data_IF_495319702753
#
_entry.id   IF_495319702753
#
_cell.length_a   1.000
_cell.length_b   1.000
_cell.length_c   1.000
_cell.angle_alpha   90.00
_cell.angle_beta   90.00
_cell.angle_gamma   90.00
#
_symmetry.space_group_name_H-M   'P 1'
#
loop_
_entity.id
_entity.type
_entity.pdbx_description
1 polymer ?
#
# COMPACT_ATOMS: atom_id res chain seq x y z
N UNK A 1 -5.75 -11.14 25.99
CA UNK A 1 -4.72 -11.11 24.97
C UNK A 1 -4.37 -9.88 24.43
N UNK A 2 -3.09 -9.16 24.51
CA UNK A 2 -3.47 -7.13 24.02
C UNK A 2 -3.21 -7.98 22.85
N UNK A 3 -3.97 -7.27 21.68
CA UNK A 3 -3.17 -7.33 20.24
C UNK A 3 -2.19 -6.05 20.07
N UNK A 4 -1.11 -5.86 19.70
CA UNK A 4 -0.26 -5.01 19.68
C UNK A 4 -0.23 -4.71 18.15
N UNK A 5 -0.44 -3.62 17.70
CA UNK A 5 -0.11 -3.53 15.94
C UNK A 5 1.40 -4.05 15.82
N UNK A 6 1.18 -4.67 14.32
CA UNK A 6 2.27 -5.07 13.52
C UNK A 6 2.60 -3.65 13.27
N UNK A 7 3.91 -2.83 13.09
CA UNK A 7 4.07 -1.70 12.04
C UNK A 7 4.99 -1.76 11.11
N UNK A 8 4.54 -1.45 10.11
CA UNK A 8 5.50 -1.50 8.60
C UNK A 8 5.79 0.41 8.58
N UNK A 9 6.88 0.51 7.69
CA UNK A 9 7.26 1.39 8.14
C UNK A 9 8.24 2.42 6.15
N UNK A 10 7.06 2.69 5.63
CA UNK A 10 7.61 3.38 4.14
C UNK A 10 9.31 4.34 4.13
N UNK A 11 9.84 3.84 3.46
CA UNK A 11 11.21 4.16 3.15
C UNK A 11 11.33 4.95 1.79
N UNK A 12 12.28 6.53 2.03
CA UNK A 12 12.20 7.50 0.93
C UNK A 12 13.10 6.81 -0.24
N UNK A 13 11.60 6.20 -1.43
CA UNK A 13 12.46 5.79 -3.17
C UNK A 13 13.07 7.29 -3.46
N UNK A 14 13.13 8.32 -3.45
CA UNK A 14 13.55 9.04 -4.23
C UNK A 14 14.93 9.98 -3.94
N UNK A 15 15.34 9.35 -2.56
CA UNK A 15 16.98 9.94 -2.15
C UNK A 15 17.54 9.62 -3.43
N UNK A 16 18.47 10.70 -3.78
CA UNK A 16 20.02 10.46 -4.68
C UNK A 16 19.32 10.53 -6.28
N UNK A 17 17.48 10.62 -6.86
CA UNK A 17 17.45 10.49 -7.58
C UNK A 17 17.31 11.94 -8.83
N UNK A 18 16.95 12.26 -9.80
CA UNK A 18 17.40 12.97 -10.20
C UNK A 18 15.42 12.58 -11.28
N UNK A 19 14.90 14.16 -11.07
CA UNK A 19 13.58 14.02 -11.63
C UNK A 19 13.74 14.38 -13.35
N UNK A 20 13.41 13.73 -14.32
CA UNK A 20 13.40 13.47 -15.91
C UNK A 20 12.09 13.50 -16.37
N UNK A 21 11.49 14.99 -17.32
CA UNK A 21 10.39 14.85 -17.47
C UNK A 21 9.12 13.54 -16.78
N UNK A 22 9.00 14.27 -15.37
CA UNK A 22 8.26 13.24 -14.52
C UNK A 22 8.09 12.22 -13.56
N UNK A 23 9.65 11.77 -14.50
CA UNK A 23 10.32 10.15 -13.66
C UNK A 23 11.65 10.56 -13.34
N UNK A 24 11.40 10.03 -12.58
CA UNK A 24 12.45 9.80 -11.04
C UNK A 24 13.25 8.55 -11.64
N UNK A 25 14.84 9.12 -11.86
CA UNK A 25 15.79 8.68 -12.91
C UNK A 25 17.12 8.60 -11.85
N UNK A 26 17.92 7.38 -12.06
CA UNK A 26 19.25 7.24 -11.66
C UNK A 26 19.14 6.02 -10.21
N UNK A 27 20.40 5.25 -9.31
CA UNK A 27 20.19 4.44 -8.16
C UNK A 27 19.42 5.10 -6.95
N UNK A 28 18.88 4.23 -6.09
CA UNK A 28 18.45 4.82 -4.79
C UNK A 28 19.42 5.42 -4.32
N UNK A 29 19.93 6.43 -3.01
CA UNK A 29 20.83 6.26 -1.87
C UNK A 29 20.25 6.13 -1.41
N UNK A 30 20.46 4.64 -0.91
CA UNK A 30 20.09 4.58 0.60
C UNK A 30 20.60 4.77 1.80
N UNK A 31 21.69 5.51 2.10
CA UNK A 31 22.61 5.83 3.49
C UNK A 31 21.54 6.45 3.99
N UNK A 32 20.60 6.88 4.11
CA UNK A 32 19.53 7.60 4.98
C UNK A 32 18.75 6.47 5.58
N UNK A 33 18.26 5.56 4.79
CA UNK A 33 17.22 4.44 4.96
C UNK A 33 18.06 3.43 6.05
N UNK A 34 19.09 2.96 5.17
CA UNK A 34 20.19 2.22 6.00
C UNK A 34 20.46 3.05 7.44
N UNK A 35 21.05 3.54 7.30
CA UNK A 35 21.14 4.66 9.32
C UNK A 35 19.85 4.33 10.07
N UNK A 36 18.68 4.74 9.25
CA UNK A 36 17.30 4.86 10.43
C UNK A 36 17.20 3.17 10.58
N UNK A 37 16.95 2.17 9.66
CA UNK A 37 16.99 1.19 9.90
C UNK A 37 18.02 0.12 10.69
N UNK A 38 19.44 0.49 10.62
CA UNK A 38 19.95 0.16 11.56
C UNK A 38 20.07 0.81 13.12
N UNK A 39 19.43 1.87 13.26
CA UNK A 39 18.95 2.77 14.50
C UNK A 39 17.68 2.45 14.87
N UNK A 40 16.79 1.59 14.46
CA UNK A 40 15.82 0.81 14.82
C UNK A 40 16.08 -0.50 15.44
N UNK A 41 17.18 -1.60 14.62
CA UNK A 41 17.78 -1.99 15.43
C UNK A 41 18.42 -2.18 16.44
N UNK A 42 18.91 -1.19 16.72
CA UNK A 42 19.78 -0.84 18.00
C UNK A 42 19.10 -0.65 19.09
N UNK A 43 18.02 -0.05 18.82
CA UNK A 43 16.72 0.54 19.87
C UNK A 43 15.87 -0.72 20.09
N UNK A 44 16.28 -1.72 19.42
CA UNK A 44 15.10 -3.15 19.81
C UNK A 44 13.97 -2.60 19.21
N UNK A 45 13.52 -2.23 18.62
CA UNK A 45 11.91 -1.75 17.47
C UNK A 45 11.73 -2.88 16.70
N UNK A 46 10.79 -3.56 16.80
CA UNK A 46 9.71 -4.41 16.26
C UNK A 46 9.47 -4.25 15.20
N UNK A 47 10.10 -4.46 13.75
CA UNK A 47 9.44 -3.31 12.59
C UNK A 47 8.99 -4.71 11.87
N UNK A 48 7.65 -4.91 11.34
CA UNK A 48 7.13 -6.01 11.33
C UNK A 48 7.06 -6.34 9.45
N UNK A 49 7.34 -5.28 8.71
CA UNK A 49 8.01 -4.70 7.47
C UNK A 49 8.42 -3.12 7.15
N UNK A 50 9.18 -3.21 5.83
CA UNK A 50 9.59 -2.26 4.97
C UNK A 50 8.95 -2.20 3.44
N UNK A 51 8.77 -0.91 3.54
CA UNK A 51 7.97 -0.20 1.91
C UNK A 51 8.96 0.89 1.63
N UNK A 52 8.94 0.85 0.51
CA UNK A 52 9.67 1.57 -0.61
C UNK A 52 9.30 2.52 -1.30
N UNK A 53 8.91 3.84 -0.67
CA UNK A 53 8.05 4.84 -1.58
C UNK A 53 6.61 4.67 -1.41
N UNK A 54 5.74 5.79 -2.23
CA UNK A 54 4.60 5.71 -1.62
C UNK A 54 3.83 6.09 -3.56
N UNK A 55 2.98 5.52 -4.20
CA UNK A 55 2.30 5.69 -5.78
C UNK A 55 3.49 5.96 -6.27
N UNK A 56 4.23 5.62 -7.00
CA UNK A 56 5.71 5.97 -7.84
C UNK A 56 5.68 4.72 -8.86
N UNK A 57 4.64 3.80 -8.88
CA UNK A 57 4.13 2.91 -9.98
C UNK A 57 3.10 3.58 -11.26
N UNK A 58 3.59 2.77 -12.26
CA UNK A 58 2.77 3.22 -13.82
C UNK A 58 3.15 4.70 -13.80
N UNK A 59 2.18 5.83 -13.87
CA UNK A 59 2.00 7.34 -13.92
C UNK A 59 2.61 7.43 -12.86
N UNK A 60 2.46 7.03 -11.68
CA UNK A 60 2.70 8.01 -10.53
C UNK A 60 1.79 9.05 -10.06
N UNK A 61 1.82 9.36 -8.69
CA UNK A 61 1.35 10.70 -8.36
C UNK A 61 2.51 11.59 -7.73
N UNK A 62 2.47 12.68 -8.56
CA UNK A 62 3.27 13.70 -8.62
C UNK A 62 4.99 13.41 -9.30
N UNK A 63 5.47 12.13 -9.16
CA UNK A 63 6.19 11.34 -9.94
C UNK A 63 6.20 9.36 -10.13
N UNK A 64 7.17 9.37 -10.97
CA UNK A 64 6.78 7.68 -11.16
C UNK A 64 8.11 7.22 -11.26
N UNK A 65 8.26 5.77 -11.07
CA UNK A 65 10.18 4.99 -11.28
C UNK A 65 9.50 4.15 -11.99
N UNK A 66 10.47 3.82 -13.16
CA UNK A 66 10.01 2.75 -14.41
C UNK A 66 10.42 1.50 -13.36
N UNK A 67 9.40 0.18 -13.63
CA UNK A 67 9.29 -0.91 -12.87
C UNK A 67 11.00 -1.65 -12.90
N UNK A 68 11.62 -1.64 -13.62
CA UNK A 68 13.06 -1.30 -13.92
C UNK A 68 13.84 -0.92 -12.77
N UNK A 69 13.73 0.24 -13.16
CA UNK A 69 14.60 0.61 -11.98
C UNK A 69 14.47 0.49 -10.29
N UNK A 70 12.60 0.74 -9.92
CA UNK A 70 12.22 0.23 -8.95
C UNK A 70 12.66 -1.44 -8.50
N UNK A 71 12.35 -2.07 -8.87
CA UNK A 71 13.00 -3.77 -8.74
C UNK A 71 14.15 -3.75 -8.14
N UNK A 72 15.59 -2.53 -8.53
CA UNK A 72 16.99 -2.76 -8.34
C UNK A 72 16.75 -2.17 -7.18
N UNK A 73 15.97 -0.96 -7.07
CA UNK A 73 15.85 -0.31 -5.59
C UNK A 73 15.47 -1.27 -4.64
N UNK A 74 14.50 -2.29 -4.96
CA UNK A 74 13.30 -2.81 -3.85
C UNK A 74 14.67 -4.23 -3.36
N UNK A 75 15.48 -4.30 -4.47
CA UNK A 75 16.59 -5.43 -4.46
C UNK A 75 18.21 -5.22 -3.46
N UNK A 76 18.55 -3.51 -3.32
CA UNK A 76 19.19 -2.42 -2.32
C UNK A 76 18.80 -2.54 -1.59
N UNK A 77 17.01 -2.35 -1.22
CA UNK A 77 16.12 -2.39 -0.31
C UNK A 77 16.58 -3.79 0.76
N UNK A 78 16.12 -4.85 0.14
CA UNK A 78 16.35 -5.90 0.55
C UNK A 78 17.53 -6.37 1.49
N UNK A 79 18.66 -6.25 0.74
CA UNK A 79 20.12 -6.56 1.01
C UNK A 79 20.21 -5.56 2.26
N UNK A 80 20.12 -4.26 2.39
CA UNK A 80 20.69 -3.13 3.92
C UNK A 80 19.55 -3.77 5.09
N UNK A 81 18.25 -4.52 4.70
CA UNK A 81 17.27 -4.68 5.61
C UNK A 81 18.18 -5.73 5.94
N UNK A 82 18.26 -6.93 5.38
CA UNK A 82 18.83 -8.39 5.18
C UNK A 82 20.13 -8.78 6.26
N UNK A 83 21.02 -7.51 5.95
CA UNK A 83 22.59 -7.56 6.67
C UNK A 83 22.19 -6.43 8.10
N UNK A 84 21.02 -5.56 7.80
CA UNK A 84 20.67 -4.94 9.23
C UNK A 84 20.14 -5.74 10.56
N UNK A 85 19.48 -7.34 9.56
CA UNK A 85 18.94 -8.34 10.44
C UNK A 85 19.22 -9.39 10.86
N UNK A 86 20.77 -9.24 9.92
CA UNK A 86 21.71 -10.86 10.14
C UNK A 86 21.06 -11.72 11.43
N UNK A 87 21.05 -11.11 12.16
CA UNK A 87 21.10 -11.76 13.86
C UNK A 87 19.91 -11.71 14.81
N UNK A 88 18.79 -11.24 13.46
CA UNK A 88 17.04 -11.65 14.22
C UNK A 88 16.30 -11.88 13.61
N UNK A 89 15.91 -13.00 14.06
CA UNK A 89 14.75 -13.50 13.42
C UNK A 89 13.27 -13.25 14.37
N UNK A 90 11.98 -13.13 13.07
CA UNK A 90 12.17 -13.55 11.92
C UNK A 90 12.55 -11.99 11.27
N UNK A 91 13.23 -12.34 9.81
CA UNK A 91 12.90 -10.87 8.97
C UNK A 91 12.13 -10.46 8.89
N UNK A 92 12.00 -9.12 8.50
CA UNK A 92 10.39 -7.84 8.10
C UNK A 92 10.56 -8.14 7.24
N UNK A 93 9.42 -8.27 6.51
CA UNK A 93 9.33 -8.50 5.33
C UNK A 93 9.07 -7.23 4.35
N UNK A 94 9.63 -7.21 2.59
CA UNK A 94 9.84 -6.83 2.22
C UNK A 94 8.32 -6.53 0.99
N UNK A 95 7.78 -5.00 0.95
CA UNK A 95 6.71 -5.17 1.00
C UNK A 95 6.80 -3.81 -0.59
N UNK A 96 6.57 -4.08 -1.60
CA UNK A 96 5.95 -2.77 -2.56
C UNK A 96 4.68 -3.15 -3.65
N UNK A 97 5.30 -2.42 -4.60
CA UNK A 97 5.34 -0.95 -4.49
C UNK A 97 4.53 0.37 -3.79
N UNK A 98 3.34 0.12 -3.73
CA UNK A 98 2.38 0.78 -2.70
C UNK A 98 2.16 1.65 -3.34
N UNK A 99 1.25 1.55 -4.49
CA UNK A 99 1.58 2.49 -5.75
C UNK A 99 -0.15 1.80 -6.67
N UNK A 100 -1.02 2.60 -7.00
CA UNK A 100 -1.76 1.87 -7.91
C UNK A 100 -1.64 0.96 -9.24
N UNK A 101 -2.20 0.29 -9.04
CA UNK A 101 -2.17 -1.12 -9.99
C UNK A 101 -2.22 -1.09 -11.48
N UNK A 102 -0.79 -0.94 -12.48
CA UNK A 102 -0.88 -0.84 -13.52
C UNK A 102 -0.59 -2.18 -14.14
N UNK A 103 -1.54 -2.74 -15.12
CA UNK A 103 -0.88 -4.22 -15.33
C UNK A 103 0.74 -4.39 -16.13
N UNK A 104 0.81 -3.69 -16.74
CA UNK A 104 2.30 -3.64 -17.66
C UNK A 104 3.48 -3.38 -16.30
N UNK A 105 3.01 -2.09 -15.51
CA UNK A 105 4.16 -1.85 -14.99
C UNK A 105 4.52 -3.43 -13.50
N UNK A 106 3.27 -3.57 -12.79
CA UNK A 106 3.21 -4.56 -12.13
C UNK A 106 4.03 -5.82 -12.60
N UNK A 107 3.76 -6.01 -13.89
CA UNK A 107 4.33 -7.41 -14.31
C UNK A 107 5.81 -7.24 -14.82
N UNK A 108 5.81 -5.64 -15.12
CA UNK A 108 7.61 -6.06 -15.35
C UNK A 108 8.13 -6.11 -13.94
N UNK A 109 8.11 -5.20 -13.16
CA UNK A 109 8.42 -5.15 -11.57
C UNK A 109 8.22 -6.46 -10.91
N UNK A 110 6.90 -7.30 -10.91
CA UNK A 110 6.89 -8.72 -10.10
C UNK A 110 8.17 -9.45 -11.02
N UNK A 111 8.18 -9.63 -12.10
CA UNK A 111 9.25 -10.32 -12.94
C UNK A 111 10.82 -9.67 -12.59
N UNK A 112 11.11 -8.55 -12.52
CA UNK A 112 12.56 -8.32 -12.30
C UNK A 112 13.03 -8.36 -10.74
N UNK A 113 11.53 -8.04 -10.40
CA UNK A 113 12.46 -8.31 -8.63
C UNK A 113 12.37 -9.80 -7.82
N UNK A 114 11.85 -11.08 -8.87
CA UNK A 114 12.64 -11.96 -8.81
C UNK A 114 12.52 -12.53 -7.23
N UNK A 115 13.17 -12.92 -6.37
CA UNK A 115 12.98 -12.84 -4.74
C UNK A 115 13.22 -12.07 -4.43
N UNK A 116 13.21 -11.01 -4.58
CA UNK A 116 13.64 -9.63 -3.93
C UNK A 116 12.44 -8.96 -2.85
N UNK A 117 11.59 -9.50 -2.91
CA UNK A 117 9.96 -9.25 -2.14
C UNK A 117 9.29 -10.16 -1.76
N UNK A 118 8.60 -10.01 -0.33
CA UNK A 118 7.29 -10.72 0.33
C UNK A 118 6.36 -10.95 -0.28
N UNK A 119 5.93 -9.52 -0.10
CA UNK A 119 4.05 -8.43 -0.55
C UNK A 119 4.44 -7.75 -1.92
N UNK A 120 3.57 -7.79 -2.90
CA UNK A 120 3.12 -7.22 -3.21
C UNK A 120 2.11 -6.13 -2.90
N UNK A 121 2.24 -4.81 -2.67
CA UNK A 121 0.95 -4.16 -2.58
C UNK A 121 0.82 -3.26 -3.77
N UNK A 122 -0.69 -2.92 -3.65
CA UNK A 122 -0.97 -2.02 -4.16
C UNK A 122 -2.31 -1.15 -3.53
N UNK A 123 -2.67 0.39 -4.04
CA UNK A 123 -3.39 0.87 -3.77
C UNK A 123 -4.92 1.34 -4.14
N UNK A 124 -6.00 1.07 -3.56
CA UNK A 124 -7.39 1.41 -3.98
C UNK A 124 -8.06 3.01 -3.96
N UNK A 125 -8.56 3.55 -4.28
CA UNK A 125 -9.28 4.67 -4.20
C UNK A 125 -10.64 5.00 -5.17
N UNK A 126 -11.52 3.42 -5.48
CA UNK A 126 -12.49 3.25 -6.09
C UNK A 126 -13.56 4.72 -6.34
N UNK A 127 -13.85 4.99 -5.49
CA UNK A 127 -15.08 5.63 -5.02
C UNK A 127 -14.70 7.21 -6.04
N UNK A 128 -13.80 7.93 -5.50
CA UNK A 128 -13.22 8.91 -6.71
C UNK A 128 -12.87 10.03 -5.50
N UNK A 129 -13.13 11.26 -6.13
CA UNK A 129 -12.65 12.40 -4.90
C UNK A 129 -13.58 12.85 -3.88
N UNK A 130 -13.37 13.00 -2.45
CA UNK A 130 -14.02 13.35 -1.76
C UNK A 130 -15.24 14.43 -2.10
N UNK A 131 -14.44 15.79 -2.93
CA UNK A 131 -15.14 16.23 -3.06
C UNK A 131 -16.92 16.34 -4.27
N UNK A 132 -16.25 15.11 -4.61
CA UNK A 132 -17.97 14.46 -5.27
C UNK A 132 -19.08 14.09 -5.05
N UNK A 133 -20.22 14.99 -5.32
CA UNK A 133 -21.38 15.02 -4.74
C UNK A 133 -22.35 13.40 -4.65
N UNK A 134 -21.58 12.91 -5.43
CA UNK A 134 -22.55 11.64 -5.89
C UNK A 134 -22.11 10.18 -5.32
N UNK A 135 -20.99 10.30 -4.16
CA UNK A 135 -20.39 9.65 -3.52
C UNK A 135 -21.47 7.84 -2.92
N UNK A 136 -22.67 9.05 -2.58
CA UNK A 136 -23.62 8.08 -1.85
C UNK A 136 -23.98 6.75 -3.07
N UNK A 137 -24.21 7.68 -4.09
CA UNK A 137 -25.06 6.80 -5.56
C UNK A 137 -23.79 5.82 -5.84
N UNK A 138 -22.53 6.54 -5.69
CA UNK A 138 -21.87 5.18 -5.99
C UNK A 138 -21.93 3.55 -5.19
N UNK A 139 -21.58 4.56 -3.68
CA UNK A 139 -21.59 3.42 -2.84
C UNK A 139 -22.93 2.44 -2.45
N UNK A 140 -24.15 2.94 -2.77
CA UNK A 140 -25.04 1.79 -3.20
C UNK A 140 -25.43 1.56 -4.21
N UNK A 141 -24.80 1.65 -4.97
CA UNK A 141 -24.45 0.69 -6.37
C UNK A 141 -23.69 0.02 -6.48
N UNK A 142 -23.70 -1.29 -6.40
CA UNK A 142 -22.72 -2.75 -6.46
C UNK A 142 -22.34 -2.85 -7.79
N UNK A 143 -23.01 -2.24 -8.94
CA UNK A 143 -22.76 -2.35 -10.09
C UNK A 143 -21.29 -1.38 -10.35
N UNK A 144 -21.06 -0.36 -9.81
CA UNK A 144 -20.15 0.50 -9.15
C UNK A 144 -18.90 -0.23 -8.49
N UNK A 145 -19.56 -0.94 -7.49
CA UNK A 145 -18.53 -1.41 -6.88
C UNK A 145 -17.74 -2.66 -7.15
N UNK A 146 -18.29 -3.16 -8.06
CA UNK A 146 -17.79 -4.59 -8.97
C UNK A 146 -16.75 -4.71 -9.48
N UNK A 147 -16.75 -3.13 -10.30
CA UNK A 147 -15.44 -2.84 -11.04
C UNK A 147 -14.64 -2.70 -10.08
N UNK A 148 -14.01 -2.50 -9.20
CA UNK A 148 -12.57 -3.25 -8.39
C UNK A 148 -12.15 -4.75 -8.45
N UNK A 149 -12.95 -5.62 -8.85
CA UNK A 149 -13.03 -7.23 -8.46
C UNK A 149 -11.78 -7.31 -10.07
N UNK A 150 -11.70 -6.56 -11.12
CA UNK A 150 -10.80 -6.97 -12.26
C UNK A 150 -9.61 -6.29 -11.50
N UNK A 151 -9.27 -5.50 -10.77
CA UNK A 151 -7.77 -5.50 -9.86
C UNK A 151 -7.52 -6.46 -9.46
N UNK A 152 -8.22 -6.30 -8.61
CA UNK A 152 -7.66 -8.16 -7.23
C UNK A 152 -7.90 -9.00 -8.51
N UNK A 153 -8.58 -9.20 -9.30
CA UNK A 153 -8.40 -10.36 -9.87
C UNK A 153 -7.19 -10.78 -11.16
N UNK A 154 -6.59 -9.08 -11.68
CA UNK A 154 -5.29 -9.00 -12.58
C UNK A 154 -4.21 -8.90 -11.76
N UNK A 155 -4.03 -8.35 -10.39
CA UNK A 155 -3.08 -8.67 -9.81
C UNK A 155 -2.57 -10.26 -9.04
N UNK A 156 -3.89 -10.86 -8.60
CA UNK A 156 -3.43 -11.93 -8.52
C UNK A 156 -3.23 -13.04 -9.67
N UNK A 157 -3.23 -13.03 -10.83
CA UNK A 157 -3.10 -13.71 -12.25
C UNK A 157 -1.23 -13.18 -12.52
N UNK A 158 -1.01 -11.83 -12.45
CA UNK A 158 0.12 -11.50 -12.69
C UNK A 158 0.96 -12.37 -11.34
N UNK A 159 0.63 -12.47 -10.05
CA UNK A 159 1.76 -13.16 -9.55
C UNK A 159 1.81 -14.74 -9.87
N UNK A 160 0.55 -14.98 -10.02
CA UNK A 160 0.39 -16.96 -10.25
C UNK A 160 1.19 -16.92 -11.16
N UNK A 161 1.18 -15.96 -12.55
CA UNK A 161 1.99 -16.10 -14.00
C UNK A 161 3.31 -15.58 -13.75
N UNK A 162 4.03 -15.24 -12.73
CA UNK A 162 5.16 -14.83 -12.72
C UNK A 162 6.38 -15.93 -12.09
N UNK A 163 5.58 -16.93 -10.85
CA UNK A 163 6.13 -18.28 -10.45
C UNK A 163 7.04 -17.59 -9.15
N UNK A 164 6.20 -15.72 -8.53
CA UNK A 164 6.79 -15.67 -7.43
C UNK A 164 6.09 -16.52 -5.97
N UNK A 165 7.08 -16.51 -4.68
CA UNK A 165 6.44 -16.53 -3.56
C UNK A 165 5.59 -15.55 -3.20
N UNK A 166 5.65 -14.17 -3.55
CA UNK A 166 5.33 -13.00 -2.87
C UNK A 166 3.50 -13.00 -3.23
N UNK A 167 3.19 -12.38 -1.60
CA UNK A 167 1.80 -12.32 -1.58
C UNK A 167 0.89 -10.65 -2.29
N UNK A 168 0.03 -10.99 -2.37
CA UNK A 168 -0.73 -9.80 -2.60
C UNK A 168 -1.75 -8.90 -1.43
N UNK A 169 -1.17 -7.71 -1.26
CA UNK A 169 -1.82 -7.30 -0.11
C UNK A 169 -2.71 -5.50 -1.00
N UNK A 170 -3.50 -4.87 -0.22
CA UNK A 170 -4.03 -3.69 -0.38
C UNK A 170 -2.89 -3.11 0.33
N UNK A 171 -2.22 -2.41 0.78
CA UNK A 171 -1.22 -1.36 0.98
C UNK A 171 -1.93 -0.19 1.58
N UNK A 172 -2.35 0.11 0.81
CA UNK A 172 -3.70 1.66 1.03
C UNK A 172 -4.61 1.76 0.28
N UNK A 173 -6.00 1.58 1.54
CA UNK A 173 -7.38 2.37 0.71
C UNK A 173 -8.23 2.96 1.51
N UNK A 174 -8.89 4.02 1.17
CA UNK A 174 -9.77 4.80 1.66
C UNK A 174 -11.47 4.86 0.98
N UNK A 175 -11.51 4.48 0.06
CA UNK A 175 -12.42 4.22 -1.00
C UNK A 175 -12.49 5.60 -1.46
N UNK A 176 -12.71 6.65 -1.45
CA UNK A 176 -12.53 8.00 -2.19
C UNK A 176 -11.51 8.82 -1.64
N UNK A 177 -10.54 9.40 -2.30
CA UNK A 177 -9.40 9.93 -2.22
C UNK A 177 -9.40 11.24 -1.76
N UNK A 178 -8.23 12.09 -1.59
CA UNK A 178 -8.61 13.58 -0.71
C UNK A 178 -9.27 13.88 0.28
N UNK A 179 -8.97 12.82 1.59
CA UNK A 179 -9.39 12.78 2.45
C UNK A 179 -10.74 12.19 2.66
N UNK A 180 -11.63 11.60 1.50
CA UNK A 180 -13.10 11.70 2.17
C UNK A 180 -13.77 12.60 1.75
N UNK A 181 -15.56 12.87 2.37
CA UNK A 181 -16.37 13.34 2.35
C UNK A 181 -16.82 13.67 3.58
N UNK A 182 -17.17 14.78 4.35
CA UNK A 182 -17.53 14.88 6.12
C UNK A 182 -19.13 14.34 5.67
N UNK A 183 -19.64 14.07 6.36
CA UNK A 183 -20.94 13.26 6.82
C UNK A 183 -20.92 12.47 5.49
N UNK A 184 -20.61 11.25 4.70
CA UNK A 184 -20.76 10.35 3.79
C UNK A 184 -19.17 9.10 4.57
N UNK A 185 -18.09 9.96 4.50
CA UNK A 185 -17.03 8.84 4.74
C UNK A 185 -16.74 8.88 6.32
N UNK A 186 -17.48 9.99 7.05
CA UNK A 186 -16.96 9.28 8.40
C UNK A 186 -18.62 9.00 8.84
N UNK A 187 -19.54 8.17 7.93
CA UNK A 187 -20.80 7.90 8.17
C UNK A 187 -21.10 6.59 7.97
N UNK A 188 -22.19 5.78 8.08
CA UNK A 188 -22.58 4.12 8.46
C UNK A 188 -22.21 4.31 6.95
N UNK A 189 -23.49 4.80 6.21
CA UNK A 189 -23.24 4.43 4.41
C UNK A 189 -21.79 4.30 4.07
N UNK A 190 -20.60 4.77 4.44
CA UNK A 190 -19.60 4.12 3.99
C UNK A 190 -18.95 3.08 4.56
N UNK A 191 -19.93 2.48 5.42
CA UNK A 191 -19.15 0.72 5.41
C UNK A 191 -19.77 0.00 4.64
N UNK A 192 -20.75 0.56 3.70
CA UNK A 192 -21.01 -0.56 2.69
C UNK A 192 -19.91 -0.84 1.42
N UNK A 193 -19.04 0.67 1.01
CA UNK A 193 -17.89 -0.02 -0.11
C UNK A 193 -16.74 -0.92 0.43
N UNK A 194 -16.50 -0.45 2.28
CA UNK A 194 -15.65 -1.25 2.97
C UNK A 194 -15.75 -2.79 3.22
N UNK A 195 -16.80 -2.87 3.45
CA UNK A 195 -17.22 -4.29 3.58
C UNK A 195 -17.36 -5.62 2.00
N UNK A 196 -17.54 -4.74 1.33
CA UNK A 196 -17.75 -5.21 0.00
C UNK A 196 -16.34 -5.07 -0.76
N UNK A 197 -15.23 -4.79 -0.40
CA UNK A 197 -13.96 -4.30 -0.78
C UNK A 197 -12.98 -5.85 -0.19
N UNK A 198 -13.57 -5.62 1.28
CA UNK A 198 -13.29 -6.91 2.08
C UNK A 198 -13.13 -8.34 1.74
N UNK A 199 -14.46 -8.79 0.79
CA UNK A 199 -14.98 -9.76 0.51
C UNK A 199 -14.39 -10.03 -0.63
N UNK A 200 -13.99 -9.13 -1.56
CA UNK A 200 -13.32 -9.05 -2.73
C UNK A 200 -12.00 -9.26 -2.61
N UNK A 201 -11.62 -8.63 -1.18
CA UNK A 201 -9.77 -9.10 -1.20
C UNK A 201 -9.72 -10.35 -0.65
N UNK A 202 -10.66 -10.96 0.21
CA UNK A 202 -10.92 -12.32 0.17
C UNK A 202 -10.88 -13.08 -0.54
N UNK A 203 -12.03 -12.70 -1.62
CA UNK A 203 -11.93 -13.74 -2.82
C UNK A 203 -11.14 -13.77 -3.52
N UNK A 204 -9.94 -12.88 -3.87
CA UNK A 204 -8.30 -12.86 -4.63
C UNK A 204 -7.32 -13.16 -4.14
N UNK A 205 -7.68 -13.62 -3.00
CA UNK A 205 -6.43 -14.60 -2.50
C UNK A 205 -5.51 -13.30 -1.77
N UNK A 206 -5.96 -11.81 -1.42
CA UNK A 206 -5.27 -10.75 -1.13
C UNK A 206 -5.21 -11.00 0.76
N UNK A 207 -4.00 -11.31 1.04
CA UNK A 207 -3.11 -11.14 2.27
C UNK A 207 -3.81 -10.29 3.40
N UNK A 208 -3.92 -8.86 3.10
CA UNK A 208 -3.85 -8.03 4.11
C UNK A 208 -4.69 -6.53 3.00
N UNK A 209 -5.46 -6.29 4.19
CA UNK A 209 -6.02 -5.29 3.73
C UNK A 209 -5.85 -4.06 4.27
N UNK A 210 -5.22 -3.09 4.58
CA UNK A 210 -4.65 -1.67 4.91
C UNK A 210 -5.62 -0.28 5.26
N UNK A 211 -6.37 -0.21 5.78
CA UNK A 211 -7.54 0.77 5.22
C UNK A 211 -7.23 2.24 6.08
N UNK A 212 -6.62 3.32 4.85
CA UNK A 212 -6.56 4.57 5.15
C UNK A 212 -8.07 5.41 5.46
N UNK A 213 -8.20 6.12 6.62
CA UNK A 213 -6.71 5.60 8.08
C UNK A 213 -7.39 5.48 9.39
N UNK A 214 -6.53 5.01 10.35
CA UNK A 214 -7.22 4.56 11.80
C UNK A 214 -7.17 6.47 12.34
N UNK A 215 -6.40 7.24 12.02
CA UNK A 215 -6.71 8.83 12.10
C UNK A 215 -6.33 9.56 11.10
N UNK A 216 -6.91 10.71 11.04
CA UNK A 216 -7.09 11.89 9.77
C UNK A 216 -7.56 11.81 8.51
N UNK A 217 -8.12 12.85 7.96
CA UNK A 217 -9.83 13.07 6.80
C UNK A 217 -10.87 12.78 7.63
N UNK A 218 -11.55 12.48 6.77
CA UNK A 218 -12.62 12.10 7.00
C UNK A 218 -13.41 10.35 6.78
N UNK A 219 -12.57 9.76 6.55
CA UNK A 219 -11.72 8.41 5.93
C UNK A 219 -11.79 7.49 7.12
N UNK A 220 -11.46 8.29 8.06
CA UNK A 220 -10.52 8.09 9.29
C UNK A 220 -11.87 7.22 10.37
N UNK A 221 -10.93 6.05 10.74
CA UNK A 221 -11.79 5.09 11.84
C UNK A 221 -12.33 6.11 12.82
N UNK A 222 -10.97 6.47 13.73
CA UNK A 222 -11.21 7.56 14.63
C UNK A 222 -11.63 9.00 14.04
N UNK A 223 -12.05 9.50 15.22
CA UNK A 223 -12.27 10.66 14.59
C UNK A 223 -11.21 11.77 15.05
N UNK A 224 -10.99 12.58 14.04
CA UNK A 224 -9.24 13.59 14.14
C UNK A 224 -8.83 14.09 15.43
N UNK A 225 -10.36 14.74 16.01
CA UNK A 225 -9.90 15.68 17.32
C UNK A 225 -10.34 15.25 18.59
N UNK A 226 -11.31 14.50 18.39
CA UNK A 226 -11.98 13.52 20.25
C UNK A 226 -11.46 12.14 20.32
N UNK A 227 -11.44 11.57 19.20
CA UNK A 227 -11.07 10.03 18.97
C UNK A 227 -11.77 8.91 18.93
N UNK A 228 -13.36 9.89 19.08
CA UNK A 228 -14.56 8.79 18.89
C UNK A 228 -14.20 8.14 17.61
N UNK A 229 -14.75 6.82 17.67
CA UNK A 229 -15.27 6.00 16.30
C UNK A 229 -15.94 6.29 15.87
N UNK A 230 -15.93 6.50 14.08
CA UNK A 230 -16.92 6.29 13.20
C UNK A 230 -17.62 5.08 12.75
N UNK A 231 -18.29 5.03 12.10
CA UNK A 231 -19.19 3.91 11.89
C UNK A 231 -18.19 2.71 11.50
N UNK A 232 -17.02 3.03 10.50
CA UNK A 232 -16.35 1.41 10.27
C UNK A 232 -15.76 1.24 11.41
N UNK A 233 -15.49 1.66 12.28
CA UNK A 233 -14.51 1.15 13.08
C UNK A 233 -14.89 0.02 14.05
N UNK A 234 -16.05 -0.55 14.10
CA UNK A 234 -16.90 -1.12 14.51
C UNK A 234 -17.59 -2.49 13.50
N UNK A 235 -16.61 -2.24 12.31
CA UNK A 235 -16.93 -3.36 11.75
C UNK A 235 -15.79 -4.25 11.37
N UNK A 236 -14.82 -4.70 12.13
CA UNK A 236 -13.55 -5.08 12.41
C UNK A 236 -13.67 -6.37 13.41
#
# INVERSE_FOLDING_TARGET
MYFRAKIIFGLNALTGKTIEYGSAVGPWNYTNAESFIRYTVSKNYTIFGWELGNELSGKGIGTSISARQYAYDVAAMKDIVYKAYEKIDPKPLIIAPGGFFDANWFKEFVTKSNTSLEVVSHHIYNLGPGVDEHLVDKILNPLYLDGEAHTFANLKNVLASSGTSATSWVGESGGAYNSGRHLVSDSFVYSFWYLDQLGMSATFDTKTYCRQSLIGGNYGLLNTTNFTPNPDYYRY
#
